data_IF_460013162607
#
_entry.id   IF_460013162607
#
_cell.length_a   1.000
_cell.length_b   1.000
_cell.length_c   1.000
_cell.angle_alpha   90.00
_cell.angle_beta   90.00
_cell.angle_gamma   90.00
#
_symmetry.space_group_name_H-M   'P 1'
#
loop_
_entity.id
_entity.type
_entity.pdbx_description
1 polymer ?
#
# COMPACT_ATOMS: atom_id res chain seq x y z
N UNK A 1 54.76 -7.88 54.21
CA UNK A 1 53.64 -6.55 53.21
C UNK A 1 53.03 -7.30 52.21
N UNK A 2 51.93 -7.35 51.90
CA UNK A 2 51.13 -7.94 50.70
C UNK A 2 50.83 -6.90 50.33
N UNK A 3 51.14 -7.06 48.80
CA UNK A 3 50.52 -6.24 48.07
C UNK A 3 49.18 -5.69 47.92
N UNK A 4 49.38 -4.07 48.20
CA UNK A 4 48.11 -3.25 48.34
C UNK A 4 47.23 -3.00 46.92
N UNK A 5 47.94 -3.71 45.58
CA UNK A 5 47.89 -3.00 44.19
C UNK A 5 45.94 -4.05 43.82
N UNK A 6 46.63 -5.23 44.28
CA UNK A 6 45.37 -6.15 43.81
C UNK A 6 43.82 -5.96 44.54
N UNK A 7 43.78 -5.47 45.40
CA UNK A 7 42.51 -4.85 45.96
C UNK A 7 41.90 -3.52 45.17
N UNK A 8 42.74 -2.88 44.85
CA UNK A 8 42.30 -1.49 43.94
C UNK A 8 41.16 -1.85 42.79
N UNK A 9 41.87 -2.96 42.20
CA UNK A 9 41.50 -3.87 40.74
C UNK A 9 40.23 -4.25 40.84
N UNK A 10 39.71 -4.88 41.95
CA UNK A 10 38.35 -5.26 42.30
C UNK A 10 38.31 -4.90 42.89
N UNK A 11 37.85 -3.91 43.52
CA UNK A 11 37.36 -2.82 43.87
C UNK A 11 36.73 -1.76 42.81
N UNK A 12 37.53 -1.39 41.40
CA UNK A 12 37.39 -0.67 40.43
C UNK A 12 36.61 -1.36 39.69
N UNK A 13 36.54 -3.20 39.26
CA UNK A 13 35.35 -3.47 38.30
C UNK A 13 34.20 -3.59 39.63
N UNK A 14 34.34 -3.73 40.46
CA UNK A 14 32.82 -3.59 41.13
C UNK A 14 31.85 -2.09 40.70
N UNK A 15 32.94 -1.15 40.73
CA UNK A 15 32.27 0.13 40.99
C UNK A 15 31.90 0.39 39.28
N UNK A 16 32.68 0.25 38.41
CA UNK A 16 32.31 0.39 36.97
C UNK A 16 31.04 -0.55 36.66
N UNK A 17 31.03 -1.90 37.40
CA UNK A 17 29.41 -2.56 37.17
C UNK A 17 28.13 -2.09 37.88
N UNK A 18 28.65 -1.54 38.96
CA UNK A 18 27.32 -0.99 39.78
C UNK A 18 27.09 0.46 38.87
N UNK A 19 27.94 0.94 38.14
CA UNK A 19 28.08 2.21 37.96
C UNK A 19 26.93 1.96 36.37
N UNK A 20 27.58 0.70 35.48
CA UNK A 20 26.68 0.87 34.31
C UNK A 20 24.88 -0.26 34.28
N UNK A 21 25.27 -0.55 36.07
CA UNK A 21 23.92 -1.01 36.53
C UNK A 21 22.76 0.10 36.70
N UNK A 22 23.74 1.28 36.90
CA UNK A 22 22.77 2.49 37.59
C UNK A 22 22.51 3.46 36.04
N UNK A 23 23.07 3.38 35.38
CA UNK A 23 23.06 4.11 34.12
C UNK A 23 21.40 3.61 33.48
N UNK A 24 21.86 2.16 33.14
CA UNK A 24 20.30 1.13 32.57
C UNK A 24 19.10 1.90 33.51
N UNK A 25 19.19 1.55 34.31
CA UNK A 25 17.99 1.98 35.29
C UNK A 25 17.54 3.25 35.39
N UNK A 26 18.30 4.00 35.71
CA UNK A 26 18.25 5.84 34.99
C UNK A 26 17.74 5.73 33.74
N UNK A 27 18.29 5.51 32.95
CA UNK A 27 17.35 5.51 31.31
C UNK A 27 16.00 5.03 31.32
N UNK A 28 15.84 3.47 31.62
CA UNK A 28 14.31 3.05 31.47
C UNK A 28 13.72 3.68 32.24
N UNK A 29 13.83 4.57 33.40
CA UNK A 29 12.90 5.36 34.68
C UNK A 29 12.67 6.63 33.81
N UNK A 30 13.67 7.49 32.67
CA UNK A 30 13.60 8.30 32.14
C UNK A 30 12.74 8.15 30.81
N UNK A 31 12.81 7.11 30.06
CA UNK A 31 11.94 6.62 29.53
C UNK A 31 10.26 6.53 29.76
N UNK A 32 10.12 5.93 31.12
CA UNK A 32 9.27 5.12 31.40
C UNK A 32 8.20 6.92 31.93
N UNK A 33 8.54 7.38 32.38
CA UNK A 33 8.08 8.78 32.85
C UNK A 33 7.64 9.71 31.65
N UNK A 34 8.52 9.42 30.64
CA UNK A 34 8.14 10.01 29.09
C UNK A 34 7.24 9.41 28.47
N UNK A 35 7.13 7.84 28.36
CA UNK A 35 6.29 7.69 27.80
C UNK A 35 4.63 7.28 28.41
N UNK A 36 4.89 7.28 29.35
CA UNK A 36 3.69 6.21 30.58
C UNK A 36 4.10 5.01 30.41
N UNK A 37 4.52 4.15 29.53
CA UNK A 37 4.82 3.04 29.84
C UNK A 37 6.12 2.47 30.63
N UNK A 38 5.46 1.25 31.26
CA UNK A 38 6.41 0.56 32.36
C UNK A 38 7.48 0.04 32.11
N UNK A 39 7.02 -0.66 30.49
CA UNK A 39 7.65 -1.90 29.76
C UNK A 39 9.00 -1.78 30.13
N UNK A 40 9.87 -0.50 29.90
CA UNK A 40 11.06 -0.37 30.34
C UNK A 40 11.86 -0.45 31.16
N UNK A 41 11.00 -0.48 32.52
CA UNK A 41 11.45 -0.99 33.73
C UNK A 41 11.32 -2.21 34.02
N UNK A 42 10.27 -2.64 33.79
CA UNK A 42 10.18 -4.55 34.03
C UNK A 42 11.30 -5.30 32.85
N UNK A 43 11.83 -4.39 31.91
CA UNK A 43 12.76 -5.03 31.12
C UNK A 43 14.06 -5.02 31.98
N UNK A 44 14.28 -4.03 32.61
CA UNK A 44 15.47 -4.56 33.54
C UNK A 44 15.72 -4.81 34.57
N UNK A 45 14.04 -4.96 35.48
CA UNK A 45 14.18 -5.85 36.54
C UNK A 45 14.29 -7.31 35.97
N UNK A 46 13.69 -7.74 34.84
CA UNK A 46 14.14 -9.20 34.39
C UNK A 46 15.43 -9.39 34.10
N UNK A 47 15.99 -8.42 33.45
CA UNK A 47 17.54 -8.22 33.25
C UNK A 47 18.18 -9.02 34.36
N UNK A 48 18.11 -8.32 35.26
CA UNK A 48 18.71 -8.00 36.52
C UNK A 48 18.04 -10.03 37.40
N UNK A 49 16.87 -9.83 37.10
CA UNK A 49 16.47 -11.36 38.22
C UNK A 49 17.06 -12.28 37.37
N UNK A 50 17.31 -12.21 35.55
CA UNK A 50 18.28 -13.54 34.94
C UNK A 50 19.60 -13.56 34.98
N UNK A 51 20.09 -12.58 34.65
CA UNK A 51 21.69 -11.95 35.65
C UNK A 51 22.39 -13.07 36.89
N UNK A 52 21.33 -12.34 38.05
CA UNK A 52 21.52 -12.96 39.63
C UNK A 52 21.53 -14.19 39.51
N UNK A 53 20.19 -15.04 39.03
CA UNK A 53 20.01 -16.26 38.90
C UNK A 53 21.53 -16.91 38.04
N UNK A 54 21.86 -16.77 36.92
CA UNK A 54 23.14 -17.37 36.33
C UNK A 54 24.18 -17.22 37.14
N UNK A 55 24.34 -15.95 37.52
CA UNK A 55 25.61 -15.63 38.90
C UNK A 55 25.51 -16.73 39.93
N UNK A 56 23.93 -17.36 40.50
CA UNK A 56 24.01 -18.33 41.44
C UNK A 56 24.26 -19.16 41.13
N UNK A 57 24.00 -19.78 39.40
CA UNK A 57 24.30 -20.94 39.35
C UNK A 57 25.86 -21.60 38.64
N UNK A 58 26.97 -20.07 39.25
CA UNK A 58 28.16 -19.89 38.61
C UNK A 58 28.18 -19.77 37.05
N UNK A 59 27.19 -19.61 36.58
CA UNK A 59 27.30 -19.13 35.11
C UNK A 59 27.70 -17.70 35.31
N UNK A 60 28.59 -17.57 33.50
CA UNK A 60 29.07 -16.04 33.64
C UNK A 60 27.73 -14.91 33.22
N UNK A 61 28.68 -14.20 33.05
CA UNK A 61 27.33 -12.75 32.42
C UNK A 61 27.05 -13.13 30.85
N UNK A 62 25.94 -12.80 31.12
CA UNK A 62 25.16 -12.95 29.54
C UNK A 62 25.76 -11.92 28.77
N UNK A 63 26.56 -11.39 27.97
CA UNK A 63 27.24 -10.91 27.31
C UNK A 63 26.30 -10.59 25.49
N UNK A 64 25.76 -10.01 25.16
CA UNK A 64 24.70 -10.00 23.48
C UNK A 64 25.59 -9.87 23.13
N UNK A 65 26.45 -9.83 22.41
CA UNK A 65 27.74 -9.30 20.93
C UNK A 65 26.50 -8.90 19.76
N UNK A 66 26.00 -7.82 19.37
CA UNK A 66 25.50 -7.72 18.59
C UNK A 66 26.91 -7.31 17.29
N UNK A 67 27.43 -8.62 16.19
CA UNK A 67 28.43 -8.27 15.22
C UNK A 67 27.85 -7.53 14.70
N UNK A 68 28.69 -6.06 14.22
CA UNK A 68 27.98 -5.13 13.22
C UNK A 68 28.05 -5.63 11.82
N UNK A 69 26.85 -5.51 11.11
CA UNK A 69 26.77 -5.99 10.01
C UNK A 69 27.82 -5.82 9.09
N UNK A 70 29.05 -6.79 8.86
CA UNK A 70 29.63 -6.52 7.46
C UNK A 70 29.22 -6.42 5.99
N UNK A 71 29.51 -4.65 5.77
CA UNK A 71 29.09 -4.39 3.93
C UNK A 71 29.74 -5.43 3.50
N UNK A 72 29.38 -6.77 2.82
CA UNK A 72 29.63 -6.95 1.63
C UNK A 72 30.06 -6.37 0.35
N UNK A 73 30.90 -5.79 -0.29
CA UNK A 73 31.33 -5.28 -1.26
C UNK A 73 31.02 -5.93 -2.97
N UNK A 74 29.91 -5.17 -3.31
CA UNK A 74 29.51 -6.24 -4.58
C UNK A 74 30.48 -6.71 -5.48
N UNK A 75 30.21 -7.83 -5.97
CA UNK A 75 30.96 -8.21 -6.68
C UNK A 75 30.90 -7.78 -8.33
N UNK A 76 32.09 -7.63 -9.29
CA UNK A 76 31.54 -7.12 -10.28
C UNK A 76 30.33 -7.84 -11.46
N UNK A 77 30.32 -8.80 -11.07
CA UNK A 77 28.87 -9.96 -11.87
C UNK A 77 28.01 -9.10 -11.07
N UNK A 78 27.94 -9.24 -9.72
CA UNK A 78 26.67 -8.53 -9.41
C UNK A 78 26.24 -7.32 -9.73
N UNK A 79 27.12 -6.33 -9.82
CA UNK A 79 27.01 -4.98 -10.62
C UNK A 79 26.13 -5.36 -11.99
N UNK A 80 27.17 -6.05 -12.67
CA UNK A 80 26.81 -5.99 -14.06
C UNK A 80 24.89 -6.64 -13.87
N UNK A 81 24.67 -7.70 -13.06
CA UNK A 81 23.39 -8.62 -12.99
C UNK A 81 22.27 -7.06 -12.63
N UNK A 82 22.95 -6.18 -11.74
CA UNK A 82 21.64 -5.17 -11.36
C UNK A 82 21.78 -4.31 -12.78
N UNK A 83 22.51 -3.41 -13.08
CA UNK A 83 22.66 -3.09 -14.71
C UNK A 83 21.60 -3.46 -15.50
N UNK A 84 21.73 -4.92 -15.58
CA UNK A 84 21.17 -5.05 -16.98
C UNK A 84 19.58 -5.26 -15.70
N UNK A 85 19.12 -5.92 -15.21
CA UNK A 85 18.24 -5.60 -14.44
C UNK A 85 17.45 -4.36 -14.62
N UNK A 86 17.61 -3.28 -14.04
CA UNK A 86 17.52 -1.75 -14.17
C UNK A 86 17.01 -1.64 -15.40
N UNK A 87 18.14 -1.89 -16.53
CA UNK A 87 17.48 -1.86 -18.04
C UNK A 87 16.02 -2.59 -18.92
N UNK A 88 16.21 -3.56 -17.65
CA UNK A 88 14.89 -4.57 -18.14
C UNK A 88 13.87 -3.74 -17.91
N UNK A 89 14.12 -3.66 -16.57
CA UNK A 89 12.88 -3.05 -16.16
C UNK A 89 12.62 -1.89 -16.33
N UNK A 90 13.89 -0.52 -16.66
CA UNK A 90 13.34 0.25 -17.62
C UNK A 90 12.48 0.39 -18.85
N UNK A 91 13.04 -0.63 -19.77
CA UNK A 91 12.09 -0.81 -20.79
C UNK A 91 11.07 -1.52 -20.18
N UNK A 92 10.62 -2.50 -19.31
CA UNK A 92 9.12 -2.77 -19.05
C UNK A 92 8.24 -1.28 -18.67
N UNK A 93 8.89 -1.14 -17.98
CA UNK A 93 8.23 0.41 -17.31
C UNK A 93 7.71 1.42 -18.63
N UNK A 94 8.79 1.21 -19.32
CA UNK A 94 7.90 2.04 -21.08
C UNK A 94 7.12 1.46 -21.54
N UNK A 95 7.32 -0.03 -21.95
CA UNK A 95 6.20 -0.53 -22.10
C UNK A 95 4.86 -0.88 -21.67
N UNK A 96 4.96 -0.83 -20.18
CA UNK A 96 3.69 -0.77 -19.74
C UNK A 96 2.95 0.70 -20.25
N UNK A 97 3.94 1.65 -19.74
CA UNK A 97 3.13 2.89 -19.52
C UNK A 97 2.53 3.33 -21.53
N UNK A 98 3.36 2.94 -22.53
CA UNK A 98 2.61 3.26 -23.61
C UNK A 98 1.43 2.15 -23.99
N UNK A 99 1.51 1.08 -23.27
CA UNK A 99 0.06 0.36 -23.27
C UNK A 99 -1.10 0.81 -22.25
N UNK A 100 -1.06 1.29 -21.61
CA UNK A 100 -2.02 1.88 -20.57
C UNK A 100 -2.19 3.19 -21.39
N UNK A 101 -1.48 3.99 -22.04
CA UNK A 101 -1.92 4.97 -23.10
C UNK A 101 -2.74 4.94 -24.24
N UNK A 102 -1.99 3.48 -25.02
CA UNK A 102 -2.85 3.31 -26.26
C UNK A 102 -4.38 2.91 -25.70
N UNK A 103 -4.29 1.83 -24.49
CA UNK A 103 -5.88 1.33 -24.40
C UNK A 103 -6.40 2.07 -23.72
N UNK A 104 -6.33 3.34 -22.84
CA UNK A 104 -6.68 4.71 -22.86
C UNK A 104 -7.23 5.13 -24.52
N UNK A 105 -6.13 5.49 -25.04
CA UNK A 105 -7.07 6.08 -26.17
C UNK A 105 -7.65 5.24 -26.36
N UNK A 106 -7.95 3.90 -27.21
CA UNK A 106 -8.56 3.23 -27.68
C UNK A 106 -10.02 2.95 -26.95
N UNK A 107 -10.01 3.01 -25.77
CA UNK A 107 -10.92 3.37 -25.10
C UNK A 107 -12.35 4.39 -25.31
N UNK A 108 -11.18 5.79 -24.92
CA UNK A 108 -12.01 6.45 -25.23
C UNK A 108 -12.22 7.12 -26.86
N UNK A 109 -11.60 6.63 -27.79
CA UNK A 109 -12.31 6.59 -28.96
C UNK A 109 -13.85 5.86 -28.99
N UNK A 110 -13.64 4.20 -28.54
CA UNK A 110 -15.11 3.51 -28.71
C UNK A 110 -15.48 4.50 -28.06
N UNK A 111 -15.57 4.88 -26.93
CA UNK A 111 -16.97 5.82 -26.12
C UNK A 111 -17.44 6.52 -27.26
N UNK A 112 -16.76 8.03 -27.64
CA UNK A 112 -17.33 8.64 -28.69
C UNK A 112 -17.80 7.82 -29.78
N UNK A 113 -16.99 7.14 -30.88
CA UNK A 113 -17.73 6.40 -31.17
C UNK A 113 -19.53 5.37 -31.19
N UNK A 114 -20.01 5.06 -29.97
CA UNK A 114 -20.54 4.53 -29.60
C UNK A 114 -21.68 5.75 -28.60
N UNK A 115 -20.90 7.12 -28.53
CA UNK A 115 -21.73 8.12 -28.02
C UNK A 115 -22.71 8.96 -29.54
N UNK A 116 -22.22 8.47 -30.48
CA UNK A 116 -21.80 9.21 -31.40
C UNK A 116 -22.99 8.75 -32.45
N UNK A 117 -22.63 7.52 -32.33
CA UNK A 117 -24.01 6.44 -32.78
C UNK A 117 -25.34 6.07 -32.22
N UNK A 118 -25.10 6.37 -30.91
CA UNK A 118 -26.24 6.41 -30.09
C UNK A 118 -26.87 7.69 -30.16
N UNK A 119 -26.38 8.94 -30.13
CA UNK A 119 -27.02 10.52 -30.38
C UNK A 119 -27.95 9.85 -31.54
N UNK A 120 -27.37 9.75 -32.76
CA UNK A 120 -27.73 9.04 -34.55
C UNK A 120 -28.82 8.17 -34.32
N UNK A 121 -28.76 7.03 -33.72
CA UNK A 121 -30.15 6.67 -33.64
C UNK A 121 -31.33 7.04 -32.78
N UNK A 122 -30.75 7.71 -31.72
CA UNK A 122 -31.98 8.41 -30.68
C UNK A 122 -32.56 9.22 -31.89
N UNK A 123 -31.45 10.06 -32.61
CA UNK A 123 -32.15 11.17 -33.35
C UNK A 123 -33.16 10.54 -34.56
N UNK A 124 -32.91 9.56 -35.18
CA UNK A 124 -33.95 8.36 -36.10
C UNK A 124 -35.23 8.05 -35.45
N UNK A 125 -34.76 7.39 -33.91
CA UNK A 125 -36.28 7.26 -33.55
C UNK A 125 -37.49 8.35 -33.39
N UNK A 126 -36.70 9.31 -32.76
CA UNK A 126 -37.44 10.79 -32.34
C UNK A 126 -38.00 10.83 -34.24
N UNK A 127 -36.86 10.97 -35.32
CA UNK A 127 -38.35 11.93 -36.57
C UNK A 127 -39.14 10.46 -37.24
N UNK A 128 -38.75 8.77 -37.25
CA UNK A 128 -39.59 8.21 -37.29
C UNK A 128 -41.14 7.88 -36.23
N UNK A 129 -40.76 8.29 -35.28
CA UNK A 129 -42.00 8.72 -34.02
C UNK A 129 -42.90 9.93 -34.60
N UNK A 130 -41.99 11.11 -35.06
CA UNK A 130 -42.90 12.41 -35.32
C UNK A 130 -43.57 12.23 -37.15
N UNK A 131 -42.58 10.92 -37.81
CA UNK A 131 -43.15 10.71 -38.78
C UNK A 131 -44.85 9.83 -38.72
N UNK A 132 -44.55 8.76 -38.24
CA UNK A 132 -45.79 8.06 -37.97
C UNK A 132 -46.67 8.57 -37.33
N UNK A 133 -46.96 9.27 -36.43
CA UNK A 133 -47.39 10.16 -35.55
C UNK A 133 -48.23 11.33 -36.45
N UNK A 134 -47.38 12.00 -37.73
CA UNK A 134 -47.87 12.77 -38.56
C UNK A 134 -48.98 12.10 -39.55
N UNK A 135 -48.59 10.89 -39.94
CA UNK A 135 -48.89 9.88 -40.90
C UNK A 135 -50.61 9.08 -40.16
N UNK A 136 -50.73 8.92 -39.23
CA UNK A 136 -51.92 8.79 -38.29
C UNK A 136 -52.79 9.71 -38.27
N UNK A 137 -52.20 11.18 -38.01
CA UNK A 137 -53.16 11.93 -37.94
C UNK A 137 -53.62 12.27 -39.51
N UNK A 138 -53.40 12.53 -40.06
CA UNK A 138 -53.63 12.61 -41.85
C UNK A 138 -54.24 11.23 -42.04
N UNK A 139 -54.47 9.95 -42.18
CA UNK A 139 -55.04 9.09 -41.88
C UNK A 139 -56.12 9.41 -41.27
N UNK A 140 -55.97 9.52 -40.10
CA UNK A 140 -57.45 9.63 -38.95
C UNK A 140 -58.44 10.54 -39.97
N UNK A 141 -58.36 11.88 -39.77
CA UNK A 141 -58.55 13.13 -40.81
C UNK A 141 -59.44 12.33 -42.02
N UNK A 142 -58.40 11.90 -42.89
CA UNK A 142 -58.71 10.95 -43.82
C UNK A 142 -60.26 10.75 -43.98
N UNK A 143 -60.29 9.64 -43.05
CA UNK A 143 -61.13 8.57 -42.54
C UNK A 143 -62.34 9.19 -41.76
N UNK A 144 -62.09 10.49 -41.53
CA UNK A 144 -63.46 11.46 -40.60
C UNK A 144 -64.78 11.68 -41.59
N UNK A 145 -63.93 11.90 -43.16
CA UNK A 145 -64.38 12.22 -44.38
C UNK A 145 -65.02 11.38 -45.59
N UNK A 146 -64.52 10.09 -45.24
CA UNK A 146 -64.14 9.44 -46.19
C UNK A 146 -65.32 8.62 -45.99
N UNK A 147 -66.32 8.69 -47.45
CA UNK A 147 -68.14 7.96 -47.44
C UNK A 147 -67.68 6.18 -47.20
N UNK A 148 -66.48 5.84 -47.64
CA UNK A 148 -66.61 4.63 -47.61
C UNK A 148 -65.41 3.66 -46.57
N UNK A 149 -64.69 4.62 -46.00
CA UNK A 149 -64.46 4.01 -44.39
C UNK A 149 -65.78 3.31 -42.89
N UNK A 150 -66.46 4.09 -43.88
CA UNK A 150 -68.05 3.63 -42.75
C UNK A 150 -67.94 2.04 -42.04
N UNK A 151 -67.15 1.16 -43.23
CA UNK A 151 -67.33 -0.06 -42.63
C UNK A 151 -66.69 -1.17 -42.17
N UNK A 152 -65.22 -0.32 -42.22
CA UNK A 152 -64.29 -0.93 -41.31
C UNK A 152 -62.89 -0.39 -40.76
N UNK A 153 -62.45 -0.28 -39.71
CA UNK A 153 -61.24 -0.27 -39.49
C UNK A 153 -61.44 0.24 -37.82
N UNK A 154 -61.24 -1.10 -36.56
CA UNK A 154 -61.10 -0.15 -35.61
C UNK A 154 -59.59 0.05 -35.17
N UNK A 155 -59.29 1.25 -34.65
CA UNK A 155 -57.76 2.16 -34.79
C UNK A 155 -57.98 2.41 -33.72
N UNK A 156 -57.11 1.68 -32.15
CA UNK A 156 -56.72 2.22 -31.20
C UNK A 156 -55.70 2.95 -31.19
N UNK A 157 -55.35 4.12 -30.70
CA UNK A 157 -54.52 4.79 -30.37
C UNK A 157 -53.18 4.43 -29.48
#
# INVERSE_FOLDING_TARGET
MLDNSYICDLEDNILMKMANGSTNLVDATLLALETGDMAPLIKEELKCTIQSRRLAKGQHEMKVEFPEETKHELTEEEQDKIVKRREQNRLAAQRFRDRKKTNSTSLCKKIQELEADNTQKSYEIRNLRAEKAKLQTMLYEHLLVCPSAKQSIKFEP
#
